data_IF_237651215669
#
_entry.id   IF_237651215669
#
_cell.length_a   1.000
_cell.length_b   1.000
_cell.length_c   1.000
_cell.angle_alpha   90.00
_cell.angle_beta   90.00
_cell.angle_gamma   90.00
#
_symmetry.space_group_name_H-M   'P 1'
#
loop_
_entity.id
_entity.type
_entity.pdbx_description
1 polymer ?
#
# COMPACT_ATOMS: atom_id res chain seq x y z
N UNK A 1 -3.53 -10.28 10.40
CA UNK A 1 -1.63 -10.99 10.58
C UNK A 1 -1.85 -12.19 11.84
N UNK A 2 -2.56 -12.78 10.66
CA UNK A 2 -2.42 -14.32 11.94
C UNK A 2 -2.42 -15.58 10.75
N UNK A 3 -3.04 -15.60 9.44
CA UNK A 3 -3.82 -16.28 8.18
C UNK A 3 -2.11 -16.51 7.46
N UNK A 4 -0.86 -15.35 7.99
CA UNK A 4 0.15 -15.66 6.85
C UNK A 4 1.19 -16.87 7.03
N UNK A 5 1.06 -17.48 8.09
CA UNK A 5 2.17 -18.06 8.56
C UNK A 5 2.13 -19.77 8.16
N UNK A 6 0.61 -20.36 7.88
CA UNK A 6 0.20 -21.37 7.59
C UNK A 6 -0.18 -21.73 6.01
N UNK A 7 -0.02 -21.01 4.75
CA UNK A 7 -0.66 -21.47 3.52
C UNK A 7 -0.01 -20.95 2.42
N UNK A 8 1.30 -19.93 2.67
CA UNK A 8 2.04 -19.87 1.80
C UNK A 8 1.31 -19.03 0.20
N UNK A 9 0.24 -18.54 0.64
CA UNK A 9 -0.18 -17.78 -0.35
C UNK A 9 -0.51 -16.64 -0.15
N UNK A 10 0.82 -15.82 -1.23
CA UNK A 10 0.87 -14.11 -1.06
C UNK A 10 -0.47 -13.72 -1.70
N UNK A 11 -1.60 -14.31 -2.64
CA UNK A 11 -2.27 -13.51 -2.77
C UNK A 11 -3.50 -12.97 -1.73
N UNK A 12 -3.32 -14.13 -1.04
CA UNK A 12 -4.14 -14.23 0.30
C UNK A 12 -4.07 -12.51 1.44
N UNK A 13 -2.99 -12.67 1.60
CA UNK A 13 -2.41 -11.41 2.18
C UNK A 13 -2.44 -10.51 1.81
N UNK A 14 -2.20 -9.86 0.33
CA UNK A 14 -2.27 -8.69 -0.83
C UNK A 14 -3.61 -8.63 -0.72
N UNK A 15 -4.96 -9.37 -0.94
CA UNK A 15 -6.51 -9.34 -1.02
C UNK A 15 -6.97 -8.68 0.48
N UNK A 16 -6.23 -9.57 1.82
CA UNK A 16 -6.60 -8.65 3.01
C UNK A 16 -5.77 -7.23 3.34
N UNK A 17 -4.81 -7.35 2.90
CA UNK A 17 -4.01 -6.09 2.88
C UNK A 17 -4.30 -4.94 1.71
N UNK A 18 -4.98 -5.29 0.95
CA UNK A 18 -5.92 -4.41 0.11
C UNK A 18 -7.34 -4.48 0.94
N UNK A 19 -7.67 -4.76 1.51
CA UNK A 19 -9.71 -4.51 2.04
C UNK A 19 -9.25 -3.55 3.34
N UNK A 20 -7.96 -3.88 3.74
CA UNK A 20 -7.40 -2.89 4.83
C UNK A 20 -6.85 -1.42 4.33
N UNK A 21 -6.04 -1.75 3.34
CA UNK A 21 -4.97 -0.30 3.66
C UNK A 21 -5.73 0.38 1.91
N UNK A 22 -6.67 -0.25 1.28
CA UNK A 22 -7.69 0.49 0.23
C UNK A 22 -8.46 1.28 0.61
N UNK A 23 -9.21 1.48 1.31
CA UNK A 23 -10.30 2.44 1.93
C UNK A 23 -9.64 3.80 2.70
N UNK A 24 -8.10 3.65 2.91
CA UNK A 24 -7.60 4.58 3.27
C UNK A 24 -6.23 5.49 1.79
N UNK A 25 -6.53 4.50 1.01
CA UNK A 25 -5.94 4.95 0.28
C UNK A 25 -6.62 5.93 -0.84
N UNK A 26 -7.91 5.11 -1.07
CA UNK A 26 -9.35 5.86 -1.74
C UNK A 26 -9.45 7.08 -0.96
N UNK A 27 -9.70 7.11 0.76
CA UNK A 27 -9.95 8.37 1.21
C UNK A 27 -8.98 9.59 0.90
N UNK A 28 -7.64 9.34 1.16
CA UNK A 28 -6.14 10.27 0.63
C UNK A 28 -6.41 11.06 -1.04
N UNK A 29 -6.31 9.63 -1.94
CA UNK A 29 -7.02 9.90 -3.35
C UNK A 29 -7.87 11.40 -3.40
N UNK A 30 -9.25 10.82 -2.14
CA UNK A 30 -10.21 11.93 -2.59
C UNK A 30 -9.78 12.87 -2.55
N UNK A 31 -9.32 13.28 -1.23
CA UNK A 31 -8.98 14.38 -1.24
C UNK A 31 -8.08 15.05 -1.68
N UNK A 32 -7.12 14.55 -2.10
CA UNK A 32 -5.71 14.97 -3.34
C UNK A 32 -6.97 15.54 -4.47
N UNK A 33 -7.40 14.89 -4.58
CA UNK A 33 -8.66 15.42 -5.84
C UNK A 33 -9.29 16.46 -5.77
N UNK A 34 -10.05 16.85 -4.59
CA UNK A 34 -10.53 17.43 -3.98
C UNK A 34 -9.84 18.98 -4.30
N UNK A 35 -8.29 18.74 -3.53
CA UNK A 35 -8.27 20.12 -3.37
C UNK A 35 -7.49 20.40 -4.56
N UNK A 36 -7.19 19.47 -5.92
CA UNK A 36 -6.98 20.07 -7.06
C UNK A 36 -8.20 20.61 -8.43
N UNK A 37 -9.30 20.21 -7.41
CA UNK A 37 -10.62 20.36 -8.46
C UNK A 37 -11.25 22.08 -8.06
N UNK A 38 -10.55 22.38 -6.56
CA UNK A 38 -11.01 23.10 -5.89
C UNK A 38 -10.40 24.55 -6.94
N UNK A 39 -8.78 23.89 -7.06
CA UNK A 39 -8.68 25.25 -8.44
C UNK A 39 -8.91 25.45 -9.41
N UNK A 40 -10.04 24.59 -9.89
CA UNK A 40 -10.95 24.68 -11.55
C UNK A 40 -12.10 25.76 -10.96
N UNK A 41 -12.77 26.03 -10.04
CA UNK A 41 -13.37 27.01 -9.36
C UNK A 41 -12.83 28.53 -9.59
N UNK A 42 -11.30 28.93 -9.91
CA UNK A 42 -11.08 30.13 -9.93
C UNK A 42 -11.47 30.74 -11.75
N UNK A 43 -11.52 32.02 -11.72
CA UNK A 43 -11.97 32.68 -12.26
C UNK A 43 -10.69 32.72 -13.02
N UNK A 44 -9.51 32.57 -12.77
CA UNK A 44 -8.27 32.65 -13.71
C UNK A 44 -8.61 31.87 -15.02
N UNK A 45 -8.44 31.94 -15.99
CA UNK A 45 -8.30 30.91 -17.65
C UNK A 45 -7.41 30.56 -16.91
N UNK A 46 -5.75 30.65 -16.93
CA UNK A 46 -4.86 29.63 -16.90
C UNK A 46 -4.85 28.87 -16.02
N UNK A 47 -5.10 29.30 -14.74
CA UNK A 47 -5.44 28.35 -13.48
C UNK A 47 -6.49 27.47 -13.73
N UNK A 48 -7.27 27.45 -14.24
CA UNK A 48 -8.27 26.38 -14.56
C UNK A 48 -7.78 25.57 -15.96
N UNK A 49 -7.14 25.99 -16.48
CA UNK A 49 -6.27 24.58 -18.33
C UNK A 49 -5.61 24.34 -17.49
N UNK A 50 -5.14 24.84 -16.47
CA UNK A 50 -3.61 23.98 -15.38
C UNK A 50 -4.33 23.09 -14.60
N UNK A 51 -5.06 23.20 -13.89
CA UNK A 51 -5.83 22.41 -12.61
C UNK A 51 -7.15 21.36 -13.10
N UNK A 52 -7.34 21.83 -14.76
CA UNK A 52 -8.07 20.44 -15.30
C UNK A 52 -6.85 19.55 -15.49
N UNK A 53 -5.84 19.98 -16.16
CA UNK A 53 -4.93 18.88 -16.40
C UNK A 53 -3.94 18.51 -15.34
N UNK A 54 -4.00 18.81 -14.25
CA UNK A 54 -3.54 18.28 -12.81
C UNK A 54 -4.67 17.41 -12.28
N UNK A 55 -5.95 17.61 -11.90
CA UNK A 55 -6.82 16.84 -11.86
C UNK A 55 -6.97 15.52 -12.25
N UNK A 56 -6.63 15.97 -14.18
CA UNK A 56 -7.03 14.54 -14.25
C UNK A 56 -5.63 13.34 -14.45
N UNK A 57 -4.66 14.00 -14.44
CA UNK A 57 -3.08 13.45 -13.60
C UNK A 57 -3.65 12.76 -12.24
N UNK A 58 -3.61 13.55 -11.34
CA UNK A 58 -4.29 12.80 -9.84
C UNK A 58 -4.81 11.98 -9.91
N UNK A 59 -6.29 11.95 -11.05
CA UNK A 59 -6.84 10.57 -10.91
C UNK A 59 -6.31 9.72 -11.25
N UNK A 60 -5.88 9.89 -12.06
CA UNK A 60 -5.13 8.66 -12.95
C UNK A 60 -4.20 7.82 -12.28
N UNK A 61 -3.53 8.84 -11.17
CA UNK A 61 -2.47 7.82 -10.66
C UNK A 61 -2.66 7.40 -9.12
N UNK A 62 -4.01 8.26 -8.54
CA UNK A 62 -4.60 7.51 -7.70
C UNK A 62 -5.26 5.87 -8.04
N UNK A 63 -5.95 6.08 -9.55
CA UNK A 63 -6.74 4.81 -9.69
C UNK A 63 -5.60 3.66 -10.20
N UNK A 64 -4.70 4.27 -11.55
CA UNK A 64 -4.17 3.31 -12.45
C UNK A 64 -2.69 3.16 -11.74
N UNK A 65 -2.32 3.99 -11.10
CA UNK A 65 -0.87 3.95 -10.38
C UNK A 65 -1.06 3.06 -9.10
N UNK A 66 -2.16 3.04 -8.31
CA UNK A 66 -1.80 2.64 -7.04
C UNK A 66 -2.62 1.39 -7.01
N UNK A 67 -3.81 1.38 -7.81
CA UNK A 67 -4.42 0.14 -7.76
C UNK A 67 -4.04 -1.30 -9.21
N UNK A 68 -3.74 -0.57 -10.00
CA UNK A 68 -3.00 -1.37 -11.31
C UNK A 68 -1.58 -1.43 -11.08
N UNK A 69 -0.81 -0.79 -11.02
CA UNK A 69 0.85 -0.55 -11.71
C UNK A 69 1.45 -0.76 -10.18
N UNK A 70 1.11 -0.21 -9.00
CA UNK A 70 1.82 -0.48 -7.52
C UNK A 70 1.79 -2.35 -7.54
N UNK A 71 0.81 -2.83 -7.78
CA UNK A 71 0.16 -4.41 -7.43
C UNK A 71 1.20 -5.15 -8.84
N UNK A 72 0.83 -5.36 -9.71
CA UNK A 72 1.61 -5.55 -10.64
C UNK A 72 3.01 -5.19 -10.79
N UNK A 73 3.49 -4.44 -10.52
CA UNK A 73 5.06 -3.90 -10.24
C UNK A 73 5.71 -5.15 -9.55
N UNK A 74 4.82 -5.29 -7.54
CA UNK A 74 5.30 -6.18 -6.65
C UNK A 74 5.05 -7.38 -7.21
N UNK A 75 3.79 -8.05 -7.76
CA UNK A 75 4.11 -9.43 -8.60
C UNK A 75 5.18 -9.52 -9.59
N UNK A 76 5.32 -8.45 -10.30
CA UNK A 76 6.17 -8.74 -10.92
C UNK A 76 8.11 -9.08 -11.00
N UNK A 77 8.18 -7.96 -9.79
CA UNK A 77 9.63 -8.13 -9.02
C UNK A 77 9.52 -9.62 -8.39
N UNK A 78 8.24 -9.20 -7.47
CA UNK A 78 8.57 -11.27 -7.02
C UNK A 78 8.99 -12.12 -7.66
N UNK A 79 8.03 -12.51 -8.99
CA UNK A 79 8.84 -13.49 -10.53
C UNK A 79 9.89 -12.86 -11.06
N UNK A 80 10.61 -12.11 -10.73
CA UNK A 80 11.31 -11.61 -11.72
C UNK A 80 12.98 -12.03 -10.61
N UNK A 81 13.07 -11.50 -9.33
CA UNK A 81 13.85 -11.24 -8.40
C UNK A 81 13.06 -11.75 -6.99
N UNK A 82 13.01 -13.72 -6.38
CA UNK A 82 12.67 -14.05 -5.47
C UNK A 82 13.53 -14.07 -4.36
N UNK A 83 14.36 -13.47 -4.32
CA UNK A 83 15.44 -12.64 -3.05
C UNK A 83 15.39 -11.39 -2.63
N UNK A 84 14.41 -10.35 -3.51
CA UNK A 84 14.82 -8.98 -3.09
C UNK A 84 13.51 -9.53 -1.53
N UNK A 85 13.87 -9.15 -0.56
CA UNK A 85 13.55 -9.27 0.82
C UNK A 85 12.51 -7.79 1.52
N UNK A 86 11.54 -7.81 0.26
CA UNK A 86 10.83 -6.52 0.65
C UNK A 86 10.21 -6.22 2.23
N UNK A 87 10.05 -7.14 3.06
CA UNK A 87 9.56 -7.91 4.27
C UNK A 87 10.84 -7.17 5.04
N UNK A 88 11.76 -6.14 5.27
CA UNK A 88 12.27 -5.47 6.16
C UNK A 88 12.63 -6.46 7.43
N UNK A 89 13.51 -7.07 7.53
CA UNK A 89 13.32 -8.15 8.96
C UNK A 89 12.88 -7.19 10.37
N UNK A 90 11.46 -7.43 10.81
CA UNK A 90 10.93 -7.64 11.84
C UNK A 90 11.69 -8.22 12.85
N UNK A 91 13.30 -8.05 12.73
CA UNK A 91 13.62 -8.88 13.83
C UNK A 91 14.12 -8.25 14.86
N UNK A 92 12.98 -7.84 15.98
CA UNK A 92 13.71 -7.70 17.27
C UNK A 92 12.55 -8.12 18.24
N UNK A 93 11.64 -9.42 17.81
CA UNK A 93 11.30 -9.93 19.29
C UNK A 93 11.11 -11.48 19.43
N UNK A 94 12.35 -12.28 18.53
CA UNK A 94 12.38 -13.72 19.75
C UNK A 94 12.51 -13.20 20.87
N UNK A 95 11.88 -12.74 21.68
CA UNK A 95 12.53 -13.44 23.40
C UNK A 95 12.29 -14.88 23.41
N UNK A 96 13.69 -15.28 23.90
CA UNK A 96 13.49 -16.68 23.90
C UNK A 96 12.88 -16.29 25.51
N UNK A 97 11.57 -17.29 25.25
CA UNK A 97 11.20 -18.00 26.53
C UNK A 97 11.86 -19.49 27.18
N UNK A 98 12.89 -18.92 27.81
CA UNK A 98 13.89 -19.93 28.30
C UNK A 98 12.86 -20.68 29.72
N UNK A 99 12.39 -21.94 29.00
CA UNK A 99 11.85 -22.51 30.01
C UNK A 99 13.31 -23.25 31.01
N UNK A 100 12.98 -22.43 31.91
CA UNK A 100 14.00 -22.74 33.08
C UNK A 100 13.69 -24.45 33.33
N UNK A 101 14.70 -25.41 33.78
CA UNK A 101 14.58 -26.53 34.10
C UNK A 101 14.38 -26.67 35.83
N UNK A 102 13.09 -27.44 35.92
CA UNK A 102 12.93 -27.82 37.45
C UNK A 102 14.02 -27.97 38.56
N UNK A 103 14.13 -27.83 39.29
CA UNK A 103 14.93 -28.32 40.67
C UNK A 103 14.12 -29.27 41.08
N UNK A 104 14.87 -30.29 41.23
CA UNK A 104 13.87 -31.30 41.75
C UNK A 104 14.07 -31.32 43.30
N UNK A 105 13.55 -32.39 43.96
CA UNK A 105 13.45 -32.72 45.49
C UNK A 105 12.28 -31.94 46.24
#
# INVERSE_FOLDING_TARGET
MEEYTHTRDARRSMLDGIDGSGKVIAAAGGIMAAVVFAFVLGHARLIKELGFGLGVAVVVDAFIVRLILVPAVMTLLDRALPKLNVEGEASDEAVPHTKRPTPAD
#
